data_IF_056126564491
#
_entry.id   IF_056126564491
#
_cell.length_a   1.000
_cell.length_b   1.000
_cell.length_c   1.000
_cell.angle_alpha   90.00
_cell.angle_beta   90.00
_cell.angle_gamma   90.00
#
_symmetry.space_group_name_H-M   'P 1'
#
loop_
_entity.id
_entity.type
_entity.pdbx_description
1 polymer ?
#
# COMPACT_ATOMS: atom_id res chain seq x y z
N UNK A 1 -8.85 10.22 43.08
CA UNK A 1 -7.78 9.71 42.00
C UNK A 1 -8.08 8.52 40.69
N UNK A 2 -7.77 8.91 39.73
CA UNK A 2 -7.65 7.96 38.84
C UNK A 2 -6.21 6.83 38.70
N UNK A 3 -6.74 5.77 39.32
CA UNK A 3 -5.47 4.70 39.29
C UNK A 3 -4.59 4.91 37.81
N UNK A 4 -3.49 5.16 38.00
CA UNK A 4 -2.72 5.39 36.59
C UNK A 4 -2.21 3.58 36.73
N UNK A 5 -2.78 3.32 35.33
CA UNK A 5 -2.41 2.11 34.88
C UNK A 5 -0.92 1.50 34.85
N UNK A 6 -0.63 0.31 34.49
CA UNK A 6 0.22 -0.57 34.65
C UNK A 6 1.08 0.09 33.39
N UNK A 7 2.34 -0.12 32.95
CA UNK A 7 2.98 -0.26 31.47
C UNK A 7 2.37 -1.37 31.08
N UNK A 8 2.19 -0.93 29.73
CA UNK A 8 1.52 -1.35 28.45
C UNK A 8 2.58 -2.79 27.61
N UNK A 9 1.90 -3.82 29.02
CA UNK A 9 3.10 -5.25 28.14
C UNK A 9 2.39 -5.49 27.03
N UNK A 10 3.47 -5.44 25.73
CA UNK A 10 3.64 -6.19 23.97
C UNK A 10 2.92 -7.33 24.04
N UNK A 11 2.31 -7.73 23.78
CA UNK A 11 2.52 -9.81 23.55
C UNK A 11 3.45 -9.58 22.17
N UNK A 12 4.08 -10.96 22.25
CA UNK A 12 4.68 -11.47 20.97
C UNK A 12 3.95 -11.95 20.34
N UNK A 13 3.50 -11.76 18.84
CA UNK A 13 3.03 -12.24 17.74
C UNK A 13 3.65 -12.12 16.33
N UNK A 14 3.40 -13.40 15.60
CA UNK A 14 3.59 -13.44 14.03
C UNK A 14 2.74 -12.59 13.32
N UNK A 15 2.95 -11.33 12.52
CA UNK A 15 1.92 -10.72 11.94
C UNK A 15 2.14 -11.71 10.51
N UNK A 16 1.18 -12.42 10.19
CA UNK A 16 0.34 -13.12 8.56
C UNK A 16 -0.62 -12.54 8.56
N UNK A 17 -0.62 -11.25 9.26
CA UNK A 17 -1.77 -10.48 7.75
C UNK A 17 -1.60 -9.77 6.51
N UNK A 18 -3.07 -9.24 6.25
CA UNK A 18 -2.09 -8.22 5.04
C UNK A 18 -1.93 -6.74 5.49
N UNK A 19 -1.09 -6.87 6.79
CA UNK A 19 -0.43 -5.90 7.38
C UNK A 19 -1.08 -5.03 8.41
N UNK A 20 -0.66 -4.90 9.63
CA UNK A 20 1.45 -4.22 9.32
C UNK A 20 2.31 -5.45 9.33
N UNK A 21 3.10 -5.52 8.60
CA UNK A 21 4.02 -6.75 8.69
C UNK A 21 5.27 -6.55 10.09
N UNK A 22 6.22 -7.47 9.97
CA UNK A 22 6.60 -7.94 11.24
C UNK A 22 7.74 -6.77 10.94
N UNK A 23 8.57 -6.17 11.69
CA UNK A 23 9.43 -4.74 11.71
C UNK A 23 10.81 -5.23 12.09
N UNK A 24 11.76 -4.76 11.87
CA UNK A 24 13.10 -5.01 11.57
C UNK A 24 14.05 -4.82 12.92
N UNK A 25 14.20 -5.45 13.96
CA UNK A 25 14.90 -5.10 15.22
C UNK A 25 16.40 -3.84 14.88
N UNK A 26 16.60 -3.69 13.86
CA UNK A 26 17.57 -2.64 13.38
C UNK A 26 16.63 -1.13 12.94
N UNK A 27 15.18 -1.30 12.67
CA UNK A 27 14.32 -0.87 12.50
C UNK A 27 13.73 -0.04 13.61
N UNK A 28 13.21 -1.04 14.69
CA UNK A 28 12.78 -0.26 16.28
C UNK A 28 14.00 0.04 16.90
N UNK A 29 15.03 -0.31 16.90
CA UNK A 29 16.47 0.39 17.56
C UNK A 29 15.94 1.64 16.83
N UNK A 30 16.25 2.43 15.39
CA UNK A 30 16.01 3.73 14.67
C UNK A 30 14.95 4.14 15.34
N UNK A 31 13.96 3.48 15.44
CA UNK A 31 12.74 4.30 16.02
C UNK A 31 12.81 4.76 17.62
N UNK A 32 13.41 3.95 17.76
CA UNK A 32 14.21 4.56 19.21
C UNK A 32 14.80 5.67 20.12
N UNK A 33 15.32 6.28 19.07
CA UNK A 33 16.85 7.33 18.86
C UNK A 33 16.16 8.46 19.48
N UNK A 34 16.74 9.54 20.38
CA UNK A 34 16.45 10.74 20.98
C UNK A 34 16.10 11.57 19.55
N UNK A 35 15.19 11.77 20.03
CA UNK A 35 14.53 13.04 18.70
C UNK A 35 14.94 14.40 19.26
N UNK A 36 15.37 14.55 17.95
CA UNK A 36 15.40 16.23 17.58
C UNK A 36 14.66 16.63 16.61
N UNK A 37 14.72 18.24 16.63
CA UNK A 37 13.78 18.77 16.19
C UNK A 37 13.57 18.78 14.50
N UNK A 38 12.68 18.70 13.89
CA UNK A 38 12.04 18.87 12.35
C UNK A 38 12.58 19.66 11.47
N UNK A 39 12.68 20.53 12.10
CA UNK A 39 13.73 21.64 11.42
C UNK A 39 15.40 21.35 11.60
N UNK A 40 16.03 20.67 12.23
CA UNK A 40 17.05 20.27 12.73
C UNK A 40 17.98 20.20 11.09
N UNK A 41 19.18 20.42 10.99
CA UNK A 41 20.21 20.01 9.87
C UNK A 41 20.10 18.72 9.60
N UNK A 42 20.48 17.95 10.75
CA UNK A 42 20.49 16.34 10.50
C UNK A 42 19.03 16.32 10.26
N UNK A 43 17.67 16.34 10.25
CA UNK A 43 16.43 15.86 10.31
C UNK A 43 16.29 16.04 8.95
N UNK A 44 16.51 17.28 8.08
CA UNK A 44 16.51 17.56 6.44
C UNK A 44 17.35 16.97 5.85
N UNK A 45 18.38 16.41 6.13
CA UNK A 45 19.91 15.55 5.91
C UNK A 45 18.77 14.16 5.45
N UNK A 46 18.88 13.62 6.55
CA UNK A 46 18.10 11.90 6.68
C UNK A 46 16.39 12.55 5.63
N UNK A 47 15.94 13.53 5.83
CA UNK A 47 14.92 13.63 4.79
C UNK A 47 15.01 13.39 3.45
N UNK A 48 16.24 14.36 2.95
CA UNK A 48 16.95 13.90 1.38
C UNK A 48 17.38 12.39 1.34
N UNK A 49 17.79 11.88 2.44
CA UNK A 49 18.43 10.93 2.03
C UNK A 49 16.98 9.99 1.69
N UNK A 50 16.16 9.46 2.66
CA UNK A 50 14.51 9.18 2.49
C UNK A 50 14.20 9.29 1.09
N UNK A 51 14.19 10.57 0.53
CA UNK A 51 13.80 10.86 -0.79
C UNK A 51 14.18 10.43 -1.51
N UNK A 52 15.90 10.48 -1.77
CA UNK A 52 16.83 9.18 -3.00
C UNK A 52 16.40 7.83 -2.66
N UNK A 53 16.38 7.89 -1.58
CA UNK A 53 15.89 5.62 -1.48
C UNK A 53 14.56 5.74 -1.88
N UNK A 54 13.77 6.65 -1.84
CA UNK A 54 11.74 6.51 -2.06
C UNK A 54 12.26 6.64 -3.58
N UNK A 55 12.94 7.06 -4.16
CA UNK A 55 13.31 6.97 -5.98
C UNK A 55 13.54 5.81 -6.57
N UNK A 56 14.21 5.48 -5.69
CA UNK A 56 15.25 4.24 -6.06
C UNK A 56 13.81 3.07 -6.09
N UNK A 57 13.05 3.16 -5.14
CA UNK A 57 12.28 1.74 -4.45
C UNK A 57 11.10 2.12 -5.31
N UNK A 58 10.55 3.14 -5.67
CA UNK A 58 9.41 3.41 -6.82
C UNK A 58 10.01 3.28 -8.14
N UNK A 59 11.05 3.57 -8.58
CA UNK A 59 11.64 3.23 -9.39
C UNK A 59 11.37 4.42 -10.94
N UNK A 60 11.64 5.60 -10.16
CA UNK A 60 11.57 7.01 -10.88
C UNK A 60 12.26 7.89 -10.47
N UNK A 61 12.65 8.95 -11.15
CA UNK A 61 13.24 10.23 -11.43
C UNK A 61 12.45 11.71 -11.22
N UNK A 62 11.08 11.03 -10.30
CA UNK A 62 10.21 11.99 -9.87
C UNK A 62 11.24 13.12 -8.56
N UNK A 63 11.00 14.65 -9.06
CA UNK A 63 11.76 15.26 -7.74
C UNK A 63 10.30 15.05 -6.92
N UNK A 64 9.00 15.38 -7.25
CA UNK A 64 8.74 15.81 -5.73
C UNK A 64 8.15 13.97 -5.43
N UNK A 65 9.32 13.59 -4.47
CA UNK A 65 9.06 12.07 -3.91
C UNK A 65 8.99 12.17 -2.65
N UNK A 66 8.35 11.88 -1.39
CA UNK A 66 8.65 11.75 -0.12
C UNK A 66 7.29 11.31 0.82
N UNK A 67 7.77 11.06 1.87
CA UNK A 67 6.58 10.22 3.14
C UNK A 67 5.92 11.40 3.62
N UNK A 68 4.29 11.17 3.22
CA UNK A 68 3.31 11.78 3.83
C UNK A 68 3.19 11.29 4.94
N UNK A 69 3.19 12.46 5.92
CA UNK A 69 3.17 12.13 7.17
C UNK A 69 1.62 11.51 7.75
N UNK A 70 1.40 10.32 7.63
CA UNK A 70 0.01 9.43 7.44
C UNK A 70 -0.09 8.19 7.50
N UNK A 71 -0.80 7.62 7.36
CA UNK A 71 -0.72 6.19 6.80
C UNK A 71 -1.41 6.29 5.53
N UNK A 72 -1.13 4.68 4.59
CA UNK A 72 -1.45 4.24 3.08
C UNK A 72 -2.73 4.95 3.31
N UNK A 73 -3.49 5.41 3.59
CA UNK A 73 -4.90 6.11 3.56
C UNK A 73 -4.89 7.54 2.96
N UNK A 74 -3.97 8.09 3.88
CA UNK A 74 -3.31 9.84 3.81
C UNK A 74 -2.96 10.11 2.69
N UNK A 75 -1.90 8.68 2.13
CA UNK A 75 -1.15 9.28 0.73
C UNK A 75 -2.26 9.26 -0.45
N UNK A 76 -3.31 7.77 -0.40
CA UNK A 76 -4.67 7.82 -1.40
C UNK A 76 -5.27 8.91 -1.33
N UNK A 77 -5.53 9.41 0.22
CA UNK A 77 -6.38 11.37 0.31
C UNK A 77 -5.20 12.12 -0.40
N UNK A 78 -3.69 12.24 -0.12
CA UNK A 78 -3.29 13.37 -1.09
C UNK A 78 -3.07 13.15 -2.39
N UNK A 79 -3.17 11.52 -3.06
CA UNK A 79 -3.46 11.37 -4.29
C UNK A 79 -4.38 12.12 -4.71
N UNK A 80 -5.70 12.20 -4.17
CA UNK A 80 -6.62 11.96 -5.27
C UNK A 80 -6.92 13.77 -4.68
N UNK A 81 -7.05 14.44 -3.57
CA UNK A 81 -7.24 16.32 -2.97
C UNK A 81 -6.35 16.78 -3.84
N UNK A 82 -4.88 16.42 -4.44
CA UNK A 82 -4.20 17.11 -5.23
C UNK A 82 -4.63 17.19 -6.57
N UNK A 83 -5.38 16.63 -7.35
CA UNK A 83 -5.17 16.62 -9.20
C UNK A 83 -7.13 17.02 -9.27
N UNK A 84 -7.69 16.06 -8.27
CA UNK A 84 -9.19 16.49 -8.69
C UNK A 84 -9.52 17.67 -8.04
N UNK A 85 -10.73 17.85 -8.78
CA UNK A 85 -11.68 19.20 -8.30
C UNK A 85 -13.19 18.93 -8.32
N UNK A 86 -14.10 19.42 -8.25
CA UNK A 86 -15.23 19.35 -8.25
C UNK A 86 -15.56 19.13 -9.96
N UNK A 87 -15.96 18.20 -9.96
CA UNK A 87 -16.76 18.13 -11.95
C UNK A 87 -16.03 17.47 -12.77
N UNK A 88 -14.79 16.95 -12.23
CA UNK A 88 -13.65 16.47 -12.79
C UNK A 88 -14.29 15.11 -13.01
N UNK A 89 -13.95 14.68 -14.07
CA UNK A 89 -14.45 13.35 -14.34
C UNK A 89 -13.23 12.27 -14.26
N UNK A 90 -13.36 10.68 -13.25
CA UNK A 90 -12.29 10.35 -12.65
C UNK A 90 -12.89 9.24 -13.50
N UNK A 91 -11.98 7.89 -13.50
CA UNK A 91 -12.17 6.81 -13.52
C UNK A 91 -11.45 5.92 -12.79
N UNK A 92 -12.10 4.67 -11.69
CA UNK A 92 -11.62 4.01 -10.83
C UNK A 92 -11.73 2.54 -10.81
N UNK A 93 -10.63 1.75 -11.17
CA UNK A 93 -11.16 0.46 -11.48
C UNK A 93 -10.59 -0.21 -10.36
N UNK A 94 -12.29 -0.70 -9.77
CA UNK A 94 -12.65 -1.51 -8.68
C UNK A 94 -12.79 -2.48 -8.30
N UNK A 95 -11.46 -3.24 -8.03
CA UNK A 95 -10.88 -4.83 -7.76
C UNK A 95 -11.80 -5.27 -6.79
N UNK A 96 -11.79 -4.41 -5.38
CA UNK A 96 -11.96 -4.41 -3.98
C UNK A 96 -12.30 -3.51 -3.01
N UNK A 97 -11.89 -3.71 -1.76
CA UNK A 97 -12.40 -2.72 -0.65
C UNK A 97 -11.73 -1.28 -0.58
N UNK A 98 -10.40 -1.37 -1.01
CA UNK A 98 -9.57 -0.41 -1.03
C UNK A 98 -10.01 0.58 -2.28
N UNK A 99 -9.66 0.00 -3.58
CA UNK A 99 -10.33 0.26 -4.99
C UNK A 99 -12.02 1.38 -4.58
N UNK A 100 -12.90 0.69 -3.82
CA UNK A 100 -13.79 1.03 -3.24
C UNK A 100 -14.29 2.48 -2.45
N UNK A 101 -13.00 2.42 -1.81
CA UNK A 101 -12.33 3.25 -0.41
C UNK A 101 -12.20 4.77 -1.09
N UNK A 102 -11.21 4.21 -2.16
CA UNK A 102 -10.59 5.31 -3.23
C UNK A 102 -11.83 5.72 -4.12
N UNK A 103 -12.49 5.18 -4.81
CA UNK A 103 -14.50 5.49 -5.35
C UNK A 103 -14.92 6.71 -4.13
N UNK A 104 -14.69 5.98 -3.09
CA UNK A 104 -15.80 6.67 -2.64
C UNK A 104 -15.10 8.43 -1.50
N UNK A 105 -13.81 8.57 -1.90
CA UNK A 105 -12.97 9.69 -1.63
C UNK A 105 -13.13 10.63 -2.62
N UNK A 106 -12.97 10.04 -3.92
CA UNK A 106 -13.46 10.87 -5.27
C UNK A 106 -14.17 11.65 -5.06
N UNK A 107 -15.77 11.02 -5.10
CA UNK A 107 -17.09 11.67 -4.52
C UNK A 107 -17.35 12.36 -4.00
N UNK A 108 -16.66 12.27 -2.87
CA UNK A 108 -16.39 13.04 -1.75
C UNK A 108 -16.08 14.62 -1.99
N UNK A 109 -14.99 14.42 -2.74
CA UNK A 109 -14.71 15.84 -3.60
C UNK A 109 -15.74 16.11 -4.54
N UNK A 110 -16.26 15.76 -4.62
CA UNK A 110 -17.47 16.01 -6.08
C UNK A 110 -16.96 15.83 -7.29
N UNK A 111 -16.04 15.04 -7.16
CA UNK A 111 -16.07 14.42 -8.93
C UNK A 111 -16.75 13.61 -9.33
N UNK A 112 -17.30 13.64 -10.44
CA UNK A 112 -18.23 12.43 -11.70
C UNK A 112 -17.09 11.28 -11.03
N UNK A 113 -17.82 10.02 -10.84
CA UNK A 113 -16.74 8.95 -10.95
C UNK A 113 -17.58 7.73 -11.88
N UNK A 114 -16.31 7.03 -12.60
CA UNK A 114 -17.12 6.25 -13.88
C UNK A 114 -16.00 4.88 -12.71
N UNK A 115 -16.97 3.51 -12.59
CA UNK A 115 -16.56 2.66 -12.20
C UNK A 115 -16.35 1.48 -12.65
N UNK A 116 -15.58 1.26 -13.29
CA UNK A 116 -14.98 -0.22 -14.36
C UNK A 116 -14.36 -1.63 -12.84
N UNK A 117 -15.28 -2.28 -13.01
CA UNK A 117 -14.87 -3.91 -12.51
C UNK A 117 -15.58 -4.00 -11.33
N UNK A 118 -17.08 -4.29 -11.35
CA UNK A 118 -17.50 -4.84 -9.76
C UNK A 118 -17.77 -5.73 -9.59
N UNK A 119 -17.14 -6.44 -9.76
CA UNK A 119 -16.78 -8.09 -9.79
C UNK A 119 -15.62 -8.38 -8.64
N UNK A 120 -15.32 -7.87 -7.29
CA UNK A 120 -14.03 -8.10 -6.37
C UNK A 120 -13.46 -9.50 -6.40
N UNK A 121 -12.44 -9.68 -6.87
CA UNK A 121 -11.34 -10.58 -6.97
C UNK A 121 -10.66 -10.68 -8.49
N UNK A 122 -12.05 -10.21 -9.55
CA UNK A 122 -11.67 -9.92 -10.94
C UNK A 122 -11.00 -8.91 -11.35
N UNK A 123 -9.77 -8.81 -12.23
CA UNK A 123 -9.43 -8.03 -12.77
C UNK A 123 -10.28 -6.88 -13.53
N UNK A 124 -9.61 -5.89 -13.67
CA UNK A 124 -10.42 -5.03 -14.95
C UNK A 124 -9.27 -5.35 -16.06
N UNK A 125 -9.92 -5.61 -17.36
CA UNK A 125 -9.55 -5.80 -18.68
C UNK A 125 -9.34 -4.43 -19.35
N UNK A 126 -8.17 -4.35 -19.89
CA UNK A 126 -7.24 -3.62 -20.85
C UNK A 126 -8.49 -2.63 -21.82
N UNK A 127 -8.84 -3.67 -22.59
CA UNK A 127 -10.28 -3.80 -23.50
C UNK A 127 -11.25 -2.57 -22.57
N UNK A 128 -12.46 -2.84 -21.87
CA UNK A 128 -12.92 -2.27 -20.90
C UNK A 128 -12.53 -1.14 -20.40
N UNK A 129 -11.14 -0.80 -19.72
CA UNK A 129 -10.93 0.46 -20.14
C UNK A 129 -10.71 1.29 -20.77
N UNK A 130 -10.41 0.48 -22.63
CA UNK A 130 -10.06 1.38 -23.25
C UNK A 130 -11.29 1.78 -23.37
N UNK A 131 -12.35 0.88 -24.34
CA UNK A 131 -13.67 1.48 -24.87
C UNK A 131 -14.42 2.07 -23.70
N UNK A 132 -13.80 2.28 -22.44
CA UNK A 132 -14.93 3.52 -21.82
C UNK A 132 -14.02 5.05 -22.02
N UNK A 133 -12.97 5.10 -22.08
CA UNK A 133 -12.45 5.80 -22.11
C UNK A 133 -12.57 6.63 -23.28
N UNK A 134 -12.66 6.17 -24.69
CA UNK A 134 -13.23 6.11 -25.43
C UNK A 134 -14.52 6.71 -25.85
N UNK A 135 -15.79 6.56 -24.83
CA UNK A 135 -16.89 6.98 -24.41
C UNK A 135 -17.11 7.93 -23.40
N UNK A 136 -15.71 7.94 -22.46
CA UNK A 136 -15.74 9.04 -21.64
C UNK A 136 -14.17 10.14 -21.72
N UNK A 137 -14.30 11.05 -22.96
CA UNK A 137 -12.94 11.87 -23.59
C UNK A 137 -12.60 12.50 -22.61
N UNK A 138 -13.61 12.99 -21.80
CA UNK A 138 -13.25 14.25 -20.51
C UNK A 138 -12.75 13.86 -19.45
N UNK A 139 -12.32 12.16 -19.33
CA UNK A 139 -11.95 11.83 -18.48
C UNK A 139 -10.40 12.26 -18.05
N UNK A 140 -10.11 13.04 -17.12
CA UNK A 140 -8.93 13.69 -16.08
C UNK A 140 -8.31 12.61 -15.60
N UNK A 141 -8.60 11.52 -15.19
CA UNK A 141 -7.60 10.78 -14.54
C UNK A 141 -8.21 9.30 -14.55
N UNK A 142 -7.17 8.25 -14.35
CA UNK A 142 -7.28 6.98 -14.59
C UNK A 142 -7.03 6.48 -12.85
N UNK A 143 -7.22 5.86 -12.11
CA UNK A 143 -6.74 5.40 -10.72
C UNK A 143 -7.31 3.71 -10.43
N UNK A 144 -5.73 3.16 -9.84
CA UNK A 144 -6.28 1.70 -9.60
C UNK A 144 -5.47 1.24 -8.26
N UNK A 145 -5.97 0.04 -7.45
CA UNK A 145 -5.24 -0.40 -6.23
C UNK A 145 -4.15 -1.56 -7.33
N UNK A 146 -2.77 -1.49 -7.25
CA UNK A 146 -2.20 -2.53 -8.08
C UNK A 146 -2.11 -3.61 -6.89
N UNK A 147 -2.03 -3.62 -5.79
CA UNK A 147 -2.24 -4.98 -5.31
C UNK A 147 -3.30 -4.46 -3.96
N UNK A 148 -4.79 -5.44 -4.37
CA UNK A 148 -5.54 -5.28 -3.93
C UNK A 148 -5.97 -6.28 -2.48
N UNK A 149 -5.41 -5.96 -1.36
CA UNK A 149 -5.40 -7.01 -0.19
C UNK A 149 -6.88 -7.44 0.42
N UNK A 150 -7.84 -6.86 0.17
CA UNK A 150 -8.90 -7.43 0.49
C UNK A 150 -8.87 -8.78 -0.78
N UNK A 151 -8.85 -9.07 -1.28
CA UNK A 151 -9.33 -9.74 -2.45
C UNK A 151 -7.60 -10.77 -2.97
N UNK A 152 -6.66 -10.12 -2.77
CA UNK A 152 -5.28 -10.66 -2.95
C UNK A 152 -4.98 -10.74 -4.61
N UNK A 153 -5.71 -9.91 -5.21
CA UNK A 153 -5.63 -9.71 -6.53
C UNK A 153 -4.32 -8.99 -6.73
N UNK A 154 -3.71 -8.88 -7.99
CA UNK A 154 -2.44 -8.21 -8.15
C UNK A 154 -3.16 -7.58 -10.05
N UNK A 155 -3.16 -6.20 -10.08
CA UNK A 155 -3.79 -5.62 -11.48
C UNK A 155 -2.64 -5.23 -12.07
N UNK A 156 -2.64 -5.86 -13.34
CA UNK A 156 -1.18 -5.51 -14.68
C UNK A 156 -1.61 -3.88 -14.71
N UNK A 157 -0.37 -3.35 -14.82
CA UNK A 157 -0.26 -1.67 -14.96
C UNK A 157 0.11 -1.11 -16.24
N UNK A 158 1.07 -2.00 -16.97
CA UNK A 158 2.04 -1.16 -18.17
C UNK A 158 0.92 -0.84 -19.12
N UNK A 159 0.17 -1.64 -19.25
CA UNK A 159 -0.72 -1.19 -21.01
C UNK A 159 -1.84 0.01 -20.61
N UNK A 160 -2.24 -0.30 -19.15
CA UNK A 160 -3.26 0.69 -18.35
C UNK A 160 -1.97 1.67 -18.59
N UNK A 161 -1.32 2.33 -17.99
CA UNK A 161 -0.57 3.51 -18.40
C UNK A 161 -0.06 3.90 -19.16
N UNK A 162 0.60 3.31 -20.74
CA UNK A 162 0.71 3.24 -21.66
C UNK A 162 -0.67 4.11 -22.67
N UNK A 163 -2.02 3.12 -22.11
CA UNK A 163 -2.63 3.56 -22.88
C UNK A 163 -3.30 5.27 -22.19
N UNK A 164 -3.39 5.62 -21.15
CA UNK A 164 -3.48 6.93 -20.17
C UNK A 164 -2.36 7.71 -20.75
N UNK A 165 -1.05 7.45 -20.73
CA UNK A 165 -0.07 8.51 -21.66
C UNK A 165 -0.21 8.40 -22.81
N UNK A 166 -0.97 8.07 -24.05
CA UNK A 166 -1.16 8.34 -25.32
C UNK A 166 -2.32 8.96 -25.24
N UNK A 167 -3.18 9.31 -24.50
CA UNK A 167 -4.48 9.74 -23.95
C UNK A 167 -4.71 10.94 -23.60
N UNK A 168 -3.41 11.38 -22.56
CA UNK A 168 -2.40 12.53 -21.99
C UNK A 168 -3.43 12.52 -20.70
N UNK A 169 -4.01 11.31 -20.44
CA UNK A 169 -5.42 11.24 -19.18
C UNK A 169 -4.29 10.78 -17.47
N UNK A 170 -3.90 11.67 -16.79
CA UNK A 170 -3.55 10.93 -15.35
C UNK A 170 -3.13 9.99 -14.97
N UNK A 171 -2.58 9.23 -14.56
CA UNK A 171 -2.47 7.32 -13.96
C UNK A 171 -2.03 7.60 -12.72
N UNK A 172 -3.27 7.37 -11.74
CA UNK A 172 -2.46 7.56 -10.09
C UNK A 172 -2.54 5.85 -9.52
N UNK A 173 -1.97 5.58 -8.88
CA UNK A 173 -1.51 4.05 -8.30
C UNK A 173 -1.32 3.72 -6.52
N UNK A 174 -2.38 3.01 -5.94
CA UNK A 174 -2.21 2.58 -5.01
C UNK A 174 -1.24 1.28 -4.87
N UNK A 175 0.07 1.52 -4.65
CA UNK A 175 0.89 0.60 -4.60
C UNK A 175 1.02 0.41 -2.90
N UNK A 176 0.21 0.69 -2.04
CA UNK A 176 0.15 0.45 -0.20
C UNK A 176 0.89 -0.97 -0.16
N UNK A 177 0.13 -2.16 -0.59
CA UNK A 177 1.12 -3.38 -0.37
C UNK A 177 2.00 -3.79 -0.78
N UNK A 178 2.24 -3.26 -2.32
CA UNK A 178 3.02 -3.89 -3.32
C UNK A 178 4.70 -3.25 -3.12
N UNK A 179 4.61 -1.52 -3.00
CA UNK A 179 5.86 -0.80 -3.09
C UNK A 179 7.39 -1.73 -1.89
N UNK A 180 8.08 -2.39 -2.58
CA UNK A 180 9.51 -2.81 -1.79
C UNK A 180 8.79 -4.43 -2.29
N UNK A 181 7.61 -5.02 -1.95
CA UNK A 181 7.12 -6.64 -2.48
C UNK A 181 7.21 -7.24 -3.19
N UNK A 182 6.84 -6.52 -4.59
CA UNK A 182 7.09 -7.07 -5.98
C UNK A 182 7.38 -6.02 -7.27
N UNK A 183 7.26 -5.98 -8.02
CA UNK A 183 7.75 -5.33 -8.99
C UNK A 183 6.79 -4.19 -9.33
N UNK A 184 7.21 -2.80 -9.36
CA UNK A 184 6.63 -1.34 -9.57
C UNK A 184 7.77 -0.91 -10.45
N UNK A 185 7.27 -0.09 -11.51
CA UNK A 185 8.17 0.97 -12.18
C UNK A 185 7.60 1.65 -12.64
N UNK A 186 7.48 3.11 -11.87
CA UNK A 186 6.63 4.12 -11.86
C UNK A 186 6.77 5.25 -13.07
N UNK A 187 8.30 5.02 -13.40
CA UNK A 187 8.57 5.68 -15.16
C UNK A 187 8.48 5.07 -16.43
N UNK A 188 8.40 3.82 -16.16
CA UNK A 188 8.96 2.53 -17.28
C UNK A 188 7.12 2.24 -17.43
N UNK A 189 6.54 2.50 -15.85
CA UNK A 189 4.95 2.09 -16.77
C UNK A 189 4.19 3.23 -16.90
N UNK A 190 4.62 4.50 -16.88
CA UNK A 190 3.70 5.68 -16.92
C UNK A 190 3.14 6.21 -15.89
N UNK A 191 3.24 6.08 -14.97
CA UNK A 191 2.45 6.40 -13.25
C UNK A 191 2.74 7.63 -13.13
N UNK A 192 1.78 8.83 -13.47
CA UNK A 192 2.18 9.70 -12.62
C UNK A 192 1.77 10.06 -11.16
N UNK A 193 1.06 9.06 -10.70
CA UNK A 193 1.28 9.42 -9.10
C UNK A 193 0.56 8.07 -9.02
N UNK A 194 1.71 7.77 -7.64
CA UNK A 194 2.04 6.56 -7.37
C UNK A 194 2.29 6.66 -5.77
N UNK A 195 1.39 5.56 -4.62
CA UNK A 195 1.85 5.85 -3.37
C UNK A 195 1.90 4.51 -2.55
N UNK A 196 2.56 4.57 -1.62
CA UNK A 196 2.50 3.62 -0.81
C UNK A 196 2.44 3.53 1.11
N UNK A 197 2.71 2.74 1.68
CA UNK A 197 2.32 2.34 3.23
C UNK A 197 3.59 1.86 3.71
N UNK A 198 4.27 2.67 4.81
CA UNK A 198 5.31 2.23 5.62
C UNK A 198 5.31 0.78 5.73
N UNK A 199 4.20 0.28 6.69
CA UNK A 199 3.70 -1.02 7.59
C UNK A 199 3.76 -2.12 6.04
N UNK A 200 3.71 -2.08 5.15
CA UNK A 200 3.30 -3.30 4.23
C UNK A 200 4.30 -3.73 4.10
N UNK A 201 5.31 -3.80 2.73
CA UNK A 201 6.35 -5.09 2.50
C UNK A 201 7.82 -3.92 2.48
N UNK A 202 7.39 -3.01 2.79
CA UNK A 202 8.42 -2.01 3.24
C UNK A 202 8.90 -2.43 4.92
N UNK A 203 8.27 -2.46 6.12
CA UNK A 203 8.43 -3.08 7.19
C UNK A 203 8.93 -2.32 7.96
N UNK A 204 8.29 -0.88 7.73
CA UNK A 204 8.73 0.15 9.16
C UNK A 204 7.34 0.09 9.55
N UNK A 205 7.54 0.67 10.74
CA UNK A 205 6.01 0.91 11.39
C UNK A 205 4.61 1.83 10.78
N UNK A 206 3.75 1.72 11.02
CA UNK A 206 2.60 2.91 10.25
C UNK A 206 2.21 4.08 10.85
N UNK A 207 2.91 4.79 9.72
CA UNK A 207 2.20 6.25 10.16
C UNK A 207 3.26 7.15 8.85
N UNK A 208 4.01 6.63 8.15
CA UNK A 208 4.28 7.37 7.23
C UNK A 208 3.46 6.63 5.87
N UNK A 209 3.24 7.01 4.43
CA UNK A 209 3.10 6.76 3.62
C UNK A 209 3.96 7.47 2.15
N UNK A 210 5.26 6.86 2.05
CA UNK A 210 5.39 7.15 0.62
C UNK A 210 4.41 7.47 -0.28
N UNK A 211 5.01 9.18 -0.85
CA UNK A 211 4.35 9.45 -2.72
C UNK A 211 5.23 9.87 -3.62
N UNK A 212 4.94 9.48 -4.71
CA UNK A 212 5.46 10.36 -5.88
C UNK A 212 4.77 11.06 -7.06
N UNK A 213 5.38 11.98 -7.27
CA UNK A 213 4.21 12.47 -8.43
C UNK A 213 5.21 13.02 -9.38
N UNK A 214 5.05 12.68 -11.06
CA UNK A 214 5.18 13.00 -12.05
C UNK A 214 5.16 14.79 -12.48
N UNK A 215 6.07 15.08 -13.45
CA UNK A 215 6.07 16.54 -13.36
C UNK A 215 4.34 16.99 -14.53
N UNK A 216 3.85 16.15 -14.83
CA UNK A 216 2.61 16.09 -15.50
C UNK A 216 1.25 16.40 -14.19
N UNK A 217 1.80 15.47 -13.37
CA UNK A 217 0.75 15.45 -12.05
C UNK A 217 1.12 16.61 -11.10
N UNK A 218 2.52 17.47 -11.48
CA UNK A 218 2.37 18.44 -10.79
C UNK A 218 1.93 19.99 -11.25
N UNK A 219 2.37 20.00 -12.59
CA UNK A 219 1.31 20.65 -13.70
C UNK A 219 -0.07 20.86 -13.48
N UNK A 220 -0.47 19.69 -13.33
CA UNK A 220 -2.15 19.66 -13.14
C UNK A 220 -2.26 20.01 -11.79
N UNK A 221 -1.54 19.70 -10.66
CA UNK A 221 -1.78 20.86 -9.37
C UNK A 221 -2.18 22.34 -9.26
N UNK A 222 -0.66 23.02 -10.01
CA UNK A 222 -0.20 24.45 -10.44
C UNK A 222 -1.69 24.91 -11.34
N UNK A 223 -2.36 23.96 -12.43
CA UNK A 223 -3.60 24.65 -12.52
C UNK A 223 -4.76 24.44 -12.38
N UNK A 224 -4.29 24.34 -11.19
CA UNK A 224 -6.02 24.05 -10.27
C UNK A 224 -6.75 25.73 -9.85
N UNK A 225 -8.22 25.40 -10.39
CA UNK A 225 -8.87 26.82 -10.11
C UNK A 225 -9.06 27.29 -8.64
N UNK A 226 -8.78 26.38 -7.68
CA UNK A 226 -8.72 26.35 -6.29
C UNK A 226 -7.91 25.22 -5.68
N UNK A 227 -6.99 25.97 -4.57
CA UNK A 227 -6.17 24.78 -3.31
C UNK A 227 -7.01 23.69 -3.29
N UNK A 228 -6.09 22.70 -2.63
CA UNK A 228 -6.63 21.51 -2.58
C UNK A 228 -7.78 21.50 -1.01
N UNK A 229 -8.78 21.05 -1.02
CA UNK A 229 -9.61 20.82 0.89
C UNK A 229 -8.88 20.81 1.34
N UNK A 230 -7.76 20.20 1.49
CA UNK A 230 -6.85 19.97 2.32
C UNK A 230 -5.44 20.33 2.47
N UNK A 231 -5.22 21.53 3.99
CA UNK A 231 -3.94 21.91 3.74
C UNK A 231 -2.89 21.24 4.55
N UNK A 232 -3.29 20.29 5.02
CA UNK A 232 -2.14 19.46 5.76
C UNK A 232 -1.84 18.03 4.56
N UNK A 233 -2.52 17.84 3.47
CA UNK A 233 -2.07 17.09 2.44
C UNK A 233 -1.92 17.70 1.14
N UNK A 234 -1.73 18.68 0.97
CA UNK A 234 -0.89 19.29 -0.33
C UNK A 234 0.40 19.32 -0.64
N UNK A 235 -0.09 18.65 -1.48
CA UNK A 235 1.43 18.21 -2.27
C UNK A 235 2.96 19.56 -2.40
N UNK A 236 2.14 20.25 -2.90
CA UNK A 236 2.78 21.94 -3.47
C UNK A 236 3.35 22.45 -2.12
N UNK A 237 2.31 22.43 -1.07
CA UNK A 237 2.90 23.09 0.31
C UNK A 237 3.66 22.46 1.04
N UNK A 238 3.91 21.08 0.77
CA UNK A 238 4.83 19.83 1.88
C UNK A 238 6.30 20.04 0.60
N UNK A 239 6.61 20.29 -0.32
CA UNK A 239 7.03 20.40 -1.36
C UNK A 239 8.18 21.95 -0.49
N UNK A 240 7.29 22.89 -0.85
CA UNK A 240 8.16 23.76 0.23
C UNK A 240 8.80 23.83 1.73
N UNK A 241 8.58 21.98 2.16
CA UNK A 241 9.15 22.10 3.04
C UNK A 241 9.77 21.24 3.25
N UNK A 242 9.65 19.90 2.30
CA UNK A 242 11.22 18.63 1.82
C UNK A 242 12.08 18.87 0.57
N UNK A 243 11.36 20.47 0.40
CA UNK A 243 12.19 20.64 -1.18
C UNK A 243 13.61 21.72 -0.62
N UNK A 244 13.87 22.42 -1.23
CA UNK A 244 15.06 23.61 -1.29
C UNK A 244 14.96 24.18 0.18
N UNK A 245 13.62 24.85 -0.14
CA UNK A 245 12.80 26.32 0.25
C UNK A 245 12.70 25.91 2.18
N UNK A 246 12.88 24.29 2.61
CA UNK A 246 12.90 24.21 3.98
C UNK A 246 11.98 25.21 4.47
N UNK A 247 10.55 25.34 4.27
CA UNK A 247 9.44 26.30 4.94
C UNK A 247 8.46 25.32 5.92
N UNK A 248 8.76 25.90 6.69
CA UNK A 248 7.82 25.22 7.97
C UNK A 248 6.33 24.52 7.29
N UNK A 249 6.00 23.37 7.61
CA UNK A 249 4.71 22.89 6.96
C UNK A 249 3.63 22.56 8.16
N UNK A 250 4.47 21.19 9.32
CA UNK A 250 4.18 20.68 9.73
C UNK A 250 5.11 20.32 10.45
N UNK A 251 5.03 19.74 12.24
CA UNK A 251 5.93 19.19 12.42
C UNK A 251 5.83 17.67 12.39
N UNK A 252 6.84 16.98 11.51
CA UNK A 252 6.87 15.83 10.74
C UNK A 252 7.04 14.65 12.15
N UNK A 253 6.66 13.43 12.00
CA UNK A 253 6.81 12.72 13.01
C UNK A 253 8.05 11.93 13.00
N UNK A 254 9.28 12.43 13.70
CA UNK A 254 10.82 12.73 13.19
C UNK A 254 11.43 10.74 13.78
N UNK A 255 10.84 10.13 14.72
CA UNK A 255 10.98 8.57 15.29
C UNK A 255 10.54 7.73 14.16
N UNK A 256 9.31 8.18 13.39
CA UNK A 256 8.64 7.63 12.00
C UNK A 256 9.42 7.72 10.92
N UNK A 257 9.95 8.54 11.00
CA UNK A 257 11.41 9.10 9.48
C UNK A 257 12.45 8.35 9.95
N UNK A 258 12.81 8.21 11.53
CA UNK A 258 14.11 7.44 11.88
C UNK A 258 13.95 5.58 11.20
N UNK A 259 12.65 5.10 11.54
CA UNK A 259 12.09 4.13 11.00
C UNK A 259 12.20 3.89 9.76
N UNK A 260 11.95 4.84 9.39
CA UNK A 260 11.43 4.21 7.49
C UNK A 260 12.78 4.93 6.69
N UNK A 261 13.39 5.49 7.06
CA UNK A 261 15.03 5.33 6.73
C UNK A 261 15.34 4.13 6.85
N UNK A 262 15.78 3.46 8.07
CA UNK A 262 16.11 1.78 8.29
C UNK A 262 16.13 1.48 7.28
N UNK A 263 14.18 1.37 7.28
CA UNK A 263 13.40 0.40 6.66
C UNK A 263 13.78 -0.10 5.20
N UNK A 264 14.01 1.57 4.78
CA UNK A 264 14.11 1.93 3.37
C UNK A 264 15.53 1.42 2.86
N UNK A 265 16.71 1.83 4.12
CA UNK A 265 18.67 0.53 3.58
C UNK A 265 18.50 -0.39 3.66
N UNK A 266 17.46 -1.09 4.76
CA UNK A 266 17.68 -2.94 4.36
C UNK A 266 16.52 -3.30 3.20
N UNK A 267 15.36 -2.32 2.86
CA UNK A 267 15.43 -3.25 1.24
C UNK A 267 16.26 -2.69 0.15
N UNK A 268 17.21 -1.73 0.19
CA UNK A 268 18.28 -1.55 -0.56
C UNK A 268 19.45 -2.28 -0.56
N UNK A 269 19.91 -2.76 0.48
CA UNK A 269 20.75 -3.54 1.00
C UNK A 269 20.23 -5.41 0.54
N UNK A 270 19.46 -5.65 0.65
CA UNK A 270 18.89 -6.74 -0.23
C UNK A 270 18.92 -6.68 -1.65
N UNK A 271 18.33 -5.65 -2.38
CA UNK A 271 17.63 -5.33 -3.31
C UNK A 271 16.49 -5.75 -3.79
N UNK A 272 15.99 -4.69 -4.79
CA UNK A 272 14.67 -4.76 -5.31
C UNK A 272 14.31 -6.66 -6.09
N UNK A 273 14.89 -6.29 -6.48
CA UNK A 273 14.63 -8.02 -7.43
C UNK A 273 14.96 -9.06 -6.96
N UNK A 274 15.99 -9.21 -6.01
CA UNK A 274 15.86 -10.18 -4.60
C UNK A 274 14.65 -10.09 -3.36
N UNK A 275 14.17 -9.28 -3.12
CA UNK A 275 13.03 -9.15 -2.93
C UNK A 275 12.10 -9.56 -3.56
N UNK A 276 11.59 -8.83 -4.27
CA UNK A 276 10.66 -9.75 -4.99
C UNK A 276 10.36 -10.98 -5.52
N UNK A 277 12.07 -11.14 -5.88
CA UNK A 277 12.18 -13.13 -6.12
C UNK A 277 11.85 -13.78 -4.65
N UNK A 278 11.81 -13.09 -3.57
CA UNK A 278 11.57 -13.82 -2.02
C UNK A 278 10.00 -14.08 -1.83
N UNK A 279 9.63 -12.16 -2.17
CA UNK A 279 8.11 -12.55 -2.20
C UNK A 279 7.35 -13.74 -3.05
N UNK A 280 7.42 -13.59 -3.84
CA UNK A 280 7.05 -14.50 -4.83
C UNK A 280 7.69 -16.32 -4.82
N UNK A 281 8.29 -16.74 -3.88
CA UNK A 281 8.82 -17.98 -3.51
C UNK A 281 8.10 -18.06 -2.25
N UNK A 282 8.46 -17.42 -1.74
CA UNK A 282 7.56 -17.68 -0.20
C UNK A 282 5.91 -17.88 -0.15
N UNK A 283 5.77 -16.39 -1.18
CA UNK A 283 4.02 -16.53 -1.27
C UNK A 283 3.52 -17.81 -2.08
N UNK A 284 4.35 -18.32 -2.94
CA UNK A 284 3.90 -19.55 -4.00
C UNK A 284 3.87 -20.61 -2.83
N UNK A 285 4.88 -20.78 -1.94
CA UNK A 285 4.86 -22.09 -0.76
C UNK A 285 3.61 -21.94 0.20
N UNK A 286 3.64 -20.84 0.51
CA UNK A 286 2.40 -20.55 1.49
C UNK A 286 0.85 -20.81 1.05
N UNK A 287 0.82 -20.15 -0.72
CA UNK A 287 -0.13 -20.46 -1.07
C UNK A 287 -0.90 -21.95 -1.85
N UNK A 288 0.34 -22.82 -1.85
CA UNK A 288 0.33 -24.30 -2.31
C UNK A 288 -0.37 -24.88 -1.05
N UNK A 289 0.62 -25.01 0.46
CA UNK A 289 0.80 -25.04 1.57
C UNK A 289 -1.29 -25.38 1.75
N UNK A 290 -1.62 -23.49 1.46
CA UNK A 290 -3.14 -23.42 2.08
C UNK A 290 -4.25 -24.33 0.53
N UNK A 291 -3.87 -24.39 -0.27
CA UNK A 291 -4.48 -25.33 -1.33
C UNK A 291 -4.74 -27.03 -1.27
N UNK A 292 -3.22 -27.13 -0.72
CA UNK A 292 -3.29 -28.60 0.07
C UNK A 292 -4.69 -28.68 0.93
N UNK A 293 -4.90 -27.59 2.15
CA UNK A 293 -5.82 -27.77 2.58
C UNK A 293 -7.11 -27.74 2.79
N UNK A 294 -7.46 -27.77 0.85
CA UNK A 294 -8.79 -27.28 0.42
C UNK A 294 -9.28 -25.92 0.64
N UNK A 295 -7.91 -24.88 0.98
CA UNK A 295 -8.52 -23.66 0.53
C UNK A 295 -8.33 -23.48 -0.91
N UNK A 296 -9.08 -22.51 -1.01
CA UNK A 296 -9.52 -21.71 -2.26
C UNK A 296 -8.90 -20.72 -2.84
N UNK A 297 -7.58 -19.87 -3.71
CA UNK A 297 -8.13 -18.68 -3.73
C UNK A 297 -8.76 -17.57 -4.63
N UNK A 298 -9.05 -16.73 -3.71
CA UNK A 298 -10.16 -15.73 -4.57
C UNK A 298 -9.76 -15.20 -6.38
N UNK A 299 -8.83 -14.74 -6.60
CA UNK A 299 -8.40 -14.23 -7.72
C UNK A 299 -7.98 -15.45 -8.71
N UNK A 300 -8.20 -15.21 -9.95
CA UNK A 300 -7.29 -15.77 -11.30
C UNK A 300 -5.96 -15.94 -10.94
N UNK A 301 -5.39 -17.26 -11.01
CA UNK A 301 -3.77 -17.69 -11.56
C UNK A 301 -3.03 -16.44 -11.15
N UNK A 302 -3.24 -15.83 -12.43
CA UNK A 302 -2.21 -14.95 -13.27
C UNK A 302 -2.59 -13.31 -12.77
N UNK A 303 -3.28 -13.33 -11.65
CA UNK A 303 -3.55 -12.46 -11.02
C UNK A 303 -3.87 -12.29 -9.56
N UNK A 304 -2.41 -13.17 -9.09
CA UNK A 304 -2.57 -13.61 -7.50
C UNK A 304 -1.12 -12.43 -7.00
N UNK A 305 -1.57 -11.77 -6.05
CA UNK A 305 -0.67 -11.28 -5.24
C UNK A 305 0.47 -12.23 -4.56
N UNK A 306 1.54 -11.95 -4.78
CA UNK A 306 2.39 -13.62 -4.56
C UNK A 306 2.78 -12.93 -2.53
N UNK A 307 2.52 -11.54 -2.02
CA UNK A 307 2.88 -11.33 -1.03
C UNK A 307 1.38 -11.48 0.16
N UNK A 308 -0.01 -11.93 -0.51
CA UNK A 308 -0.86 -12.27 -0.01
C UNK A 308 -2.25 -13.42 -0.19
N UNK A 309 -2.33 -14.11 0.43
CA UNK A 309 -2.87 -15.11 -0.13
C UNK A 309 -4.25 -15.18 0.57
N UNK A 310 -5.30 -14.28 -0.33
CA UNK A 310 -6.56 -14.66 -0.04
C UNK A 310 -7.80 -15.50 -0.48
N UNK A 311 -8.43 -16.23 0.34
CA UNK A 311 -8.16 -17.87 0.17
C UNK A 311 -9.52 -17.97 0.67
N UNK A 312 -10.86 -18.67 0.03
CA UNK A 312 -11.80 -18.92 0.66
C UNK A 312 -11.66 -20.14 1.27
N UNK A 313 -12.47 -20.22 2.64
CA UNK A 313 -12.58 -21.22 3.49
C UNK A 313 -12.95 -22.95 3.07
N UNK A 314 -12.45 -23.97 3.76
CA UNK A 314 -12.99 -24.91 3.46
C UNK A 314 -14.37 -25.29 4.26
N UNK A 315 -14.87 -25.68 3.26
CA UNK A 315 -16.32 -26.36 4.08
C UNK A 315 -16.58 -26.94 5.50
N UNK A 316 -17.01 -25.95 6.09
CA UNK A 316 -17.44 -26.66 8.07
C UNK A 316 -15.95 -25.63 8.89
N UNK A 317 -15.12 -24.99 8.41
CA UNK A 317 -14.39 -24.32 8.84
C UNK A 317 -14.90 -22.92 8.90
N UNK A 318 -14.90 -22.31 10.55
CA UNK A 318 -15.39 -21.01 11.04
C UNK A 318 -14.36 -19.98 10.97
N UNK A 319 -14.72 -18.98 10.49
CA UNK A 319 -13.99 -17.73 10.14
C UNK A 319 -13.42 -17.27 11.54
N UNK A 320 -13.93 -16.77 12.54
CA UNK A 320 -13.43 -15.73 13.60
C UNK A 320 -13.20 -16.61 14.84
N UNK A 321 -13.85 -18.13 14.86
CA UNK A 321 -13.21 -18.83 16.44
C UNK A 321 -11.89 -19.23 16.14
N UNK A 322 -11.56 -19.66 14.48
CA UNK A 322 -10.47 -20.55 14.19
C UNK A 322 -9.03 -19.42 13.84
N UNK A 323 -9.59 -17.86 13.25
CA UNK A 323 -8.40 -16.86 13.77
C UNK A 323 -7.97 -16.73 15.18
N UNK A 324 -9.38 -16.67 16.20
CA UNK A 324 -8.94 -16.32 17.75
C UNK A 324 -8.36 -17.76 18.12
N UNK A 325 -8.17 -18.78 17.76
CA UNK A 325 -7.81 -19.90 18.09
C UNK A 325 -5.98 -19.65 17.39
N UNK A 326 -5.68 -19.32 16.16
CA UNK A 326 -4.25 -19.17 15.88
C UNK A 326 -3.75 -17.87 16.51
N UNK A 327 -4.70 -16.89 16.93
CA UNK A 327 -3.90 -15.82 17.59
C UNK A 327 -3.45 -16.34 19.61
N UNK A 328 -4.43 -16.57 19.89
CA UNK A 328 -4.68 -17.05 21.18
C UNK A 328 -3.33 -18.68 22.21
N UNK A 329 -3.71 -19.50 20.57
CA UNK A 329 -3.26 -20.50 21.00
C UNK A 329 -1.50 -20.40 20.39
N UNK A 330 -1.36 -19.92 19.55
CA UNK A 330 -0.13 -20.05 18.78
C UNK A 330 0.35 -18.73 18.53
N UNK A 331 0.05 -17.77 18.83
CA UNK A 331 0.62 -16.58 18.79
C UNK A 331 0.51 -15.73 17.28
N UNK A 332 -0.14 -16.48 16.44
CA UNK A 332 0.19 -16.14 14.83
C UNK A 332 -1.22 -14.97 14.71
N UNK A 333 -0.98 -14.17 14.11
CA UNK A 333 -2.21 -12.98 13.69
C UNK A 333 -2.70 -12.94 12.19
N UNK A 334 -3.37 -13.40 11.76
CA UNK A 334 -4.46 -12.95 10.40
C UNK A 334 -5.48 -12.74 10.37
N UNK A 335 -5.83 -12.22 9.14
CA UNK A 335 -7.05 -11.14 8.89
C UNK A 335 -8.33 -12.37 8.17
N UNK A 336 -9.22 -11.99 9.02
CA UNK A 336 -10.74 -12.64 7.87
C UNK A 336 -10.92 -11.31 6.47
N UNK A 337 -11.94 -11.88 5.65
CA UNK A 337 -11.99 -10.78 4.36
C UNK A 337 -13.10 -10.12 4.89
N UNK A 338 -13.13 -8.76 4.19
CA UNK A 338 -13.82 -7.44 4.15
C UNK A 338 -15.13 -7.43 2.88
N UNK A 339 -16.30 -6.58 3.79
CA UNK A 339 -17.35 -6.79 2.81
C UNK A 339 -18.13 -7.61 2.44
N UNK A 340 -17.80 -7.98 1.28
CA UNK A 340 -18.68 -9.29 0.78
C UNK A 340 -18.03 -10.54 1.54
N UNK A 341 -16.65 -10.39 1.26
CA UNK A 341 -16.16 -11.57 1.65
C UNK A 341 -15.96 -11.69 2.95
N UNK A 342 -16.55 -10.80 3.91
CA UNK A 342 -16.51 -11.31 5.69
C UNK A 342 -16.90 -12.76 6.22
N UNK A 343 -16.55 -13.40 6.66
CA UNK A 343 -16.81 -14.84 7.77
C UNK A 343 -16.02 -15.65 6.21
N UNK A 344 -16.14 -15.72 5.05
CA UNK A 344 -15.69 -16.63 4.08
C UNK A 344 -14.81 -16.72 3.86
N UNK A 345 -13.49 -15.65 3.69
CA UNK A 345 -12.03 -15.63 3.29
C UNK A 345 -11.12 -15.39 4.35
N UNK A 346 -9.96 -15.78 4.46
CA UNK A 346 -9.12 -15.32 5.13
C UNK A 346 -7.93 -14.75 4.29
N UNK A 347 -7.13 -14.05 4.93
CA UNK A 347 -5.80 -13.24 4.22
C UNK A 347 -4.95 -13.62 5.31
N UNK A 348 -3.95 -14.35 4.85
CA UNK A 348 -3.07 -14.26 4.87
C UNK A 348 -1.73 -14.15 4.07
N UNK A 349 -0.71 -13.19 5.18
CA UNK A 349 0.42 -12.34 3.99
C UNK A 349 1.20 -12.52 4.57
N UNK A 350 2.54 -12.83 3.73
CA UNK A 350 3.74 -12.70 3.99
C UNK A 350 4.76 -11.21 3.64
N UNK A 351 4.46 -10.26 4.28
CA UNK A 351 4.84 -8.92 3.90
C UNK A 351 6.12 -8.95 4.36
N UNK A 352 7.14 -7.86 3.51
CA UNK A 352 8.36 -7.57 4.30
C UNK A 352 9.10 -8.54 4.81
N UNK A 353 9.77 -8.20 6.42
CA UNK A 353 9.67 -9.30 7.19
C UNK A 353 9.26 -10.33 7.83
N UNK A 354 8.20 -10.35 7.65
CA UNK A 354 7.10 -11.70 7.97
C UNK A 354 7.56 -12.31 6.88
N UNK A 355 8.12 -12.23 5.63
CA UNK A 355 7.88 -13.05 4.62
C UNK A 355 9.41 -13.74 4.30
N UNK A 356 9.24 -15.21 5.00
CA UNK A 356 10.01 -15.83 5.33
C UNK A 356 9.51 -17.69 5.37
N UNK A 357 10.47 -18.36 4.72
CA UNK A 357 10.02 -19.55 4.59
C UNK A 357 9.42 -20.68 5.87
N UNK A 358 10.78 -20.13 7.17
CA UNK A 358 10.29 -20.08 8.52
C UNK A 358 8.67 -19.96 8.99
N UNK A 359 8.39 -19.01 8.95
CA UNK A 359 6.90 -17.99 9.13
C UNK A 359 6.11 -18.86 8.58
N UNK A 360 6.27 -19.24 7.65
CA UNK A 360 4.98 -20.32 6.59
C UNK A 360 5.55 -21.68 7.25
N UNK A 361 6.59 -22.01 7.30
CA UNK A 361 6.25 -23.55 8.28
C UNK A 361 5.71 -23.14 9.62
N UNK A 362 5.91 -22.35 10.31
CA UNK A 362 5.11 -22.08 11.78
C UNK A 362 3.75 -21.87 11.63
N UNK A 363 3.43 -21.45 10.60
CA UNK A 363 2.09 -20.78 10.36
C UNK A 363 0.70 -22.36 10.13
N UNK A 364 1.78 -22.64 9.16
CA UNK A 364 1.33 -24.61 8.35
C UNK A 364 1.18 -25.01 9.44
N UNK A 365 1.98 -25.38 9.94
CA UNK A 365 2.11 -26.23 11.21
C UNK A 365 0.74 -26.09 12.46
N UNK A 366 0.42 -24.50 12.59
CA UNK A 366 -0.57 -24.33 13.38
C UNK A 366 -1.63 -24.55 13.10
N UNK A 367 -1.80 -23.98 12.00
CA UNK A 367 -2.94 -24.38 11.14
C UNK A 367 -3.62 -26.14 10.89
N UNK A 368 -2.24 -26.91 10.93
CA UNK A 368 -2.68 -28.49 10.91
C UNK A 368 -3.16 -29.45 12.03
N UNK A 369 -2.70 -28.26 13.45
CA UNK A 369 -2.89 -28.61 14.30
C UNK A 369 -4.74 -27.91 15.09
N UNK A 370 -5.04 -26.77 14.01
CA UNK A 370 -6.48 -26.05 14.18
C UNK A 370 -7.30 -27.53 13.76
N UNK A 371 -6.86 -27.54 12.04
CA UNK A 371 -7.64 -28.62 11.31
C UNK A 371 -7.67 -30.05 12.15
N UNK A 372 -7.13 -30.70 12.73
CA UNK A 372 -7.48 -31.96 13.06
C UNK A 372 -8.32 -32.09 14.45
#
# INVERSE_FOLDING_TARGET
>A
MTEIPPPFEVPERLLMGPGPSMVHPRVLQAMSKQVIGHLDPRTLEMLNEIQGMLREVFRTSNELTYPVSGTGTAGMESALTSVLEPDDVVMILVSGFFAARMREIAKRLGAEVISLGDRWGEPVSLEEVARTLDEHPETKAVFVVHGETSTGLHQHLLEIGDLCRRRDILFGVDAVATIGGMELDVDGWSIDICYGGSQKCLSAPPGLAPITFSEKAVRAMESRRRPPPSFYLDPLLIQGYVGSQRLYHHTAPVSNLYALHEALRLVLEEGLEERWRRHLEVGAELLAALEDRGFRPVPPISFRMPQLAAVWLPEGLEDRPNRQRLLNEFGIEIAGGLGEFAGKVWRVGVMGESCTHENVKTFIAALDQLLS
#
